data_IF_513684390094
#
_entry.id   IF_513684390094
#
_cell.length_a   1.000
_cell.length_b   1.000
_cell.length_c   1.000
_cell.angle_alpha   90.00
_cell.angle_beta   90.00
_cell.angle_gamma   90.00
#
_symmetry.space_group_name_H-M   'P 1'
#
loop_
_entity.id
_entity.type
_entity.pdbx_description
1 polymer ?
#
# COMPACT_ATOMS: atom_id res chain seq x y z
N UNK A 1 -99.13 24.80 1.95
CA UNK A 1 -98.65 24.50 0.11
C UNK A 1 -97.71 23.56 0.17
N UNK A 2 -97.38 22.97 0.17
CA UNK A 2 -95.97 21.32 -0.27
C UNK A 2 -96.07 20.77 -1.19
N UNK A 3 -95.43 21.62 -2.22
CA UNK A 3 -94.87 20.77 -3.08
C UNK A 3 -94.07 19.44 -2.91
N UNK A 4 -95.08 18.55 -3.51
CA UNK A 4 -94.34 16.97 -3.24
C UNK A 4 -93.43 16.94 -4.34
N UNK A 5 -92.35 16.97 -4.44
CA UNK A 5 -91.40 16.55 -5.04
C UNK A 5 -91.28 15.05 -5.52
N UNK A 6 -91.72 14.57 -6.18
CA UNK A 6 -91.93 13.24 -7.14
C UNK A 6 -90.51 13.01 -7.19
N UNK A 7 -90.28 12.01 -5.79
CA UNK A 7 -89.05 10.64 -6.10
C UNK A 7 -89.03 10.05 -8.02
N UNK A 8 -88.67 10.28 -9.15
CA UNK A 8 -88.21 10.42 -10.18
C UNK A 8 -87.39 9.45 -10.03
N UNK A 9 -88.04 7.53 -10.12
CA UNK A 9 -87.02 6.38 -9.74
C UNK A 9 -86.25 6.61 -11.34
N UNK A 10 -85.36 6.55 -11.01
CA UNK A 10 -84.14 6.44 -12.28
C UNK A 10 -84.23 5.16 -13.38
N UNK A 11 -84.29 5.42 -14.51
CA UNK A 11 -85.00 4.02 -15.25
C UNK A 11 -83.31 3.44 -15.70
N UNK A 12 -83.95 2.07 -15.77
CA UNK A 12 -83.41 0.80 -15.91
C UNK A 12 -81.98 0.74 -16.35
N UNK A 13 -82.18 1.78 -17.78
CA UNK A 13 -81.19 2.05 -18.66
C UNK A 13 -80.00 3.03 -18.58
N UNK A 14 -80.39 4.00 -17.24
CA UNK A 14 -79.64 5.01 -16.47
C UNK A 14 -78.63 4.54 -15.92
N UNK A 15 -79.14 3.62 -15.18
CA UNK A 15 -78.53 2.61 -13.74
C UNK A 15 -76.91 1.66 -14.60
N UNK A 16 -77.91 1.26 -15.71
CA UNK A 16 -76.45 0.43 -16.48
C UNK A 16 -75.58 1.65 -17.07
N UNK A 17 -75.92 2.50 -18.03
CA UNK A 17 -74.88 3.45 -17.95
C UNK A 17 -74.10 3.95 -17.16
N UNK A 18 -74.74 3.94 -16.22
CA UNK A 18 -73.48 4.42 -14.90
C UNK A 18 -72.53 3.35 -14.15
N UNK A 19 -72.98 2.30 -14.43
CA UNK A 19 -72.59 1.15 -14.37
C UNK A 19 -71.53 0.85 -15.13
N UNK A 20 -71.63 0.83 -16.53
CA UNK A 20 -70.80 0.63 -17.46
C UNK A 20 -69.51 1.98 -17.22
N UNK A 21 -69.58 3.13 -16.98
CA UNK A 21 -69.03 4.32 -16.54
C UNK A 21 -67.80 4.08 -15.11
N UNK A 22 -68.53 3.66 -14.14
CA UNK A 22 -67.67 3.25 -13.21
C UNK A 22 -66.77 1.96 -13.73
N UNK A 23 -67.27 0.87 -14.73
CA UNK A 23 -66.52 0.23 -14.91
C UNK A 23 -65.27 0.80 -15.56
N UNK A 24 -65.21 1.65 -16.66
CA UNK A 24 -64.33 2.47 -17.10
C UNK A 24 -63.49 2.49 -16.58
N UNK A 25 -63.79 3.52 -15.36
CA UNK A 25 -62.77 4.14 -14.67
C UNK A 25 -61.87 3.09 -13.80
N UNK A 26 -62.77 2.19 -13.51
CA UNK A 26 -61.91 1.15 -12.39
C UNK A 26 -60.60 0.58 -13.35
N UNK A 27 -61.02 0.21 -14.88
CA UNK A 27 -59.93 -0.38 -15.60
C UNK A 27 -59.28 0.50 -15.81
N UNK A 28 -59.62 2.07 -15.94
CA UNK A 28 -57.88 2.71 -15.87
C UNK A 28 -57.51 3.45 -14.58
N UNK A 29 -57.73 3.09 -13.55
CA UNK A 29 -57.11 3.37 -12.36
C UNK A 29 -56.30 2.28 -12.16
N UNK A 30 -56.46 0.74 -12.46
CA UNK A 30 -56.01 -0.45 -12.39
C UNK A 30 -54.49 -0.18 -13.06
N UNK A 31 -54.87 -0.23 -14.79
CA UNK A 31 -53.82 0.82 -15.40
C UNK A 31 -52.75 1.82 -14.81
N UNK A 32 -52.99 2.46 -14.33
CA UNK A 32 -52.28 3.56 -13.38
C UNK A 32 -51.35 3.06 -12.46
N UNK A 33 -51.82 1.91 -11.52
CA UNK A 33 -51.63 1.40 -10.21
C UNK A 33 -50.19 0.51 -11.67
N UNK A 34 -50.46 -0.26 -11.96
CA UNK A 34 -49.51 -1.26 -12.86
C UNK A 34 -48.14 -0.48 -13.40
N UNK A 35 -49.10 0.40 -13.69
CA UNK A 35 -47.89 1.10 -14.17
C UNK A 35 -47.08 1.98 -13.27
N UNK A 36 -47.13 2.51 -12.05
CA UNK A 36 -46.66 3.04 -11.12
C UNK A 36 -45.69 1.48 -10.43
N UNK A 37 -46.44 0.68 -10.04
CA UNK A 37 -46.02 -0.86 -9.76
C UNK A 37 -44.58 -0.52 -10.86
N UNK A 38 -44.94 -1.09 -11.89
CA UNK A 38 -43.75 -1.27 -13.04
C UNK A 38 -42.57 -0.39 -12.94
N UNK A 39 -43.10 1.05 -12.80
CA UNK A 39 -42.42 1.91 -13.04
C UNK A 39 -41.00 1.59 -11.42
N UNK A 40 -41.92 1.58 -10.00
CA UNK A 40 -41.04 1.52 -8.68
C UNK A 40 -39.73 0.01 -8.76
N UNK A 41 -40.93 -0.68 -9.57
CA UNK A 41 -40.06 -2.23 -9.36
C UNK A 41 -38.75 -1.75 -10.30
N UNK A 42 -38.74 -1.24 -11.52
CA UNK A 42 -37.59 -1.25 -12.37
C UNK A 42 -36.81 0.16 -12.01
N UNK A 43 -37.41 0.83 -11.22
CA UNK A 43 -36.22 1.78 -10.35
C UNK A 43 -35.62 1.52 -9.60
N UNK A 44 -36.03 0.01 -8.66
CA UNK A 44 -35.26 -0.47 -7.77
C UNK A 44 -34.35 -1.61 -8.01
N UNK A 45 -34.35 -2.36 -9.40
CA UNK A 45 -33.39 -2.53 -9.83
C UNK A 45 -32.23 -1.94 -10.48
N UNK A 46 -32.97 -0.72 -11.15
CA UNK A 46 -31.44 -0.29 -12.06
C UNK A 46 -30.97 0.88 -10.80
N UNK A 47 -31.34 1.02 -9.79
CA UNK A 47 -30.87 1.58 -8.24
C UNK A 47 -29.86 0.59 -7.67
N UNK A 48 -29.84 -1.00 -7.05
CA UNK A 48 -28.65 -1.36 -7.17
C UNK A 48 -28.25 -1.78 -7.88
N UNK A 49 -27.88 -2.11 -9.34
CA UNK A 49 -26.84 -1.73 -10.27
C UNK A 49 -25.95 -0.77 -10.53
N UNK A 50 -26.75 0.51 -10.05
CA UNK A 50 -25.63 1.69 -9.89
C UNK A 50 -24.84 1.82 -8.81
N UNK A 51 -25.16 1.54 -7.42
CA UNK A 51 -24.73 1.19 -6.27
C UNK A 51 -23.27 0.03 -6.52
N UNK A 52 -23.50 -0.82 -7.30
CA UNK A 52 -22.38 -1.58 -7.62
C UNK A 52 -21.51 -1.53 -8.64
N UNK A 53 -21.92 -0.51 -9.63
CA UNK A 53 -21.27 0.19 -10.66
C UNK A 53 -20.32 0.93 -9.74
N UNK A 54 -21.03 1.81 -8.73
CA UNK A 54 -20.66 2.99 -8.02
C UNK A 54 -19.30 2.18 -7.15
N UNK A 55 -19.44 1.36 -6.55
CA UNK A 55 -18.87 0.66 -5.37
C UNK A 55 -17.46 0.16 -6.41
N UNK A 56 -17.61 -0.92 -7.47
CA UNK A 56 -16.85 -1.05 -8.45
C UNK A 56 -15.65 0.06 -8.67
N UNK A 57 -16.05 1.21 -9.53
CA UNK A 57 -16.08 2.49 -10.12
C UNK A 57 -14.77 2.95 -8.69
N UNK A 58 -15.77 3.39 -7.59
CA UNK A 58 -14.57 3.73 -6.35
C UNK A 58 -13.21 2.59 -5.41
N UNK A 59 -13.75 1.68 -6.19
CA UNK A 59 -12.46 0.48 -5.50
C UNK A 59 -11.37 0.81 -6.74
N UNK A 60 -11.82 0.99 -7.90
CA UNK A 60 -10.69 0.52 -9.38
C UNK A 60 -9.98 2.57 -9.25
N UNK A 61 -10.68 3.37 -8.38
CA UNK A 61 -9.68 4.60 -8.52
C UNK A 61 -8.82 4.65 -7.21
N UNK A 62 -9.61 3.94 -6.11
CA UNK A 62 -8.45 3.92 -4.41
C UNK A 62 -7.49 3.06 -5.24
N UNK A 63 -7.95 2.13 -5.68
CA UNK A 63 -6.21 1.31 -6.33
C UNK A 63 -5.35 1.71 -6.99
N UNK A 64 -5.90 2.67 -7.79
CA UNK A 64 -5.04 3.88 -8.89
C UNK A 64 -4.32 4.60 -7.81
N UNK A 65 -4.68 4.96 -7.20
CA UNK A 65 -4.04 6.44 -5.85
C UNK A 65 -3.43 6.17 -5.02
N UNK A 66 -4.02 4.38 -5.04
CA UNK A 66 -2.58 3.77 -4.25
C UNK A 66 -1.35 3.13 -4.87
N UNK A 67 -1.70 2.90 -6.02
CA UNK A 67 -0.60 2.55 -7.21
C UNK A 67 0.56 3.79 -7.20
N UNK A 68 -0.10 4.54 -7.28
CA UNK A 68 0.81 5.90 -7.62
C UNK A 68 1.76 6.01 -6.84
N UNK A 69 1.18 6.21 -5.11
CA UNK A 69 1.62 6.42 -4.25
C UNK A 69 2.55 5.73 -3.03
N UNK A 70 2.71 3.83 -3.82
CA UNK A 70 3.36 2.88 -3.82
C UNK A 70 5.08 3.17 -4.92
N UNK A 71 4.69 3.70 -5.90
CA UNK A 71 5.84 4.18 -6.46
C UNK A 71 6.80 5.36 -5.82
N UNK A 72 5.73 6.47 -5.41
CA UNK A 72 6.22 7.72 -4.67
C UNK A 72 7.34 6.76 -3.38
N UNK A 73 6.87 6.04 -2.97
CA UNK A 73 7.34 5.36 -1.47
C UNK A 73 8.78 4.61 -2.16
N UNK A 74 8.46 3.60 -3.01
CA UNK A 74 9.81 2.52 -3.43
C UNK A 74 10.80 3.62 -4.01
N UNK A 75 10.60 4.60 -4.38
CA UNK A 75 11.64 5.34 -5.20
C UNK A 75 12.45 6.33 -4.02
N UNK A 76 11.44 6.88 -3.04
CA UNK A 76 12.13 6.78 -1.96
C UNK A 76 12.93 6.34 -0.97
N UNK A 77 12.65 4.89 -1.35
CA UNK A 77 13.13 3.94 -0.18
C UNK A 77 14.24 3.29 -1.06
N UNK A 78 14.23 3.27 -2.12
CA UNK A 78 15.53 2.91 -3.08
C UNK A 78 16.65 4.04 -2.98
N UNK A 79 16.20 5.48 -2.88
CA UNK A 79 17.31 6.50 -2.93
C UNK A 79 17.71 6.23 -1.61
N UNK A 80 17.12 6.19 -0.59
CA UNK A 80 17.43 6.08 0.97
C UNK A 80 18.34 4.82 1.03
N UNK A 81 17.81 4.02 0.43
CA UNK A 81 19.02 2.05 0.75
C UNK A 81 20.16 2.74 -0.07
N UNK A 82 20.23 3.34 -1.23
CA UNK A 82 21.18 3.79 -1.89
C UNK A 82 22.63 4.83 -1.01
N UNK A 83 21.68 6.03 -0.39
CA UNK A 83 22.35 6.41 0.59
C UNK A 83 22.98 6.04 1.30
N UNK A 84 22.18 4.77 2.20
CA UNK A 84 22.95 4.34 3.36
C UNK A 84 24.10 3.21 2.71
N UNK A 85 24.00 2.23 1.57
CA UNK A 85 24.98 1.85 1.02
C UNK A 85 25.98 2.32 -0.01
N UNK A 86 25.69 3.49 -0.19
CA UNK A 86 27.00 4.56 -0.61
C UNK A 86 27.62 5.05 0.40
N UNK A 87 26.92 5.28 1.52
CA UNK A 87 28.10 5.95 2.90
C UNK A 87 28.77 4.33 3.77
N UNK A 88 28.15 3.02 3.69
CA UNK A 88 29.08 2.10 4.13
C UNK A 88 30.15 1.83 3.65
N UNK A 89 30.11 1.89 1.91
CA UNK A 89 30.98 1.69 0.81
C UNK A 89 32.26 2.55 1.08
N UNK A 90 31.70 4.40 1.04
CA UNK A 90 32.35 5.43 1.19
C UNK A 90 33.56 4.88 2.75
N UNK A 91 32.42 5.04 3.67
CA UNK A 91 32.87 4.91 5.43
C UNK A 91 33.91 3.65 5.67
N UNK A 92 33.53 2.12 4.70
CA UNK A 92 34.56 1.56 5.08
C UNK A 92 35.88 1.31 4.37
N UNK A 93 36.49 2.55 3.73
CA UNK A 93 37.67 2.74 3.71
C UNK A 93 38.92 3.18 4.79
N UNK A 94 40.14 2.29 4.56
CA UNK A 94 40.83 2.76 5.98
C UNK A 94 41.85 4.10 5.75
N UNK A 95 41.86 4.92 4.37
CA UNK A 95 42.71 5.52 4.22
C UNK A 95 41.49 6.98 3.66
N UNK A 96 41.05 7.91 4.33
CA UNK A 96 40.57 9.21 3.76
C UNK A 96 40.64 9.98 2.10
N UNK A 97 42.12 9.70 1.60
CA UNK A 97 42.44 9.99 -0.22
C UNK A 97 41.52 8.86 -1.07
N UNK A 98 41.19 7.29 -0.18
CA UNK A 98 40.65 6.40 -1.17
C UNK A 98 39.12 6.32 -0.86
N UNK A 99 38.71 7.41 0.21
CA UNK A 99 37.42 7.66 0.56
C UNK A 99 37.09 8.70 -0.18
N UNK A 100 37.91 9.60 -0.65
CA UNK A 100 37.24 10.66 -1.87
C UNK A 100 37.13 10.39 -3.19
N UNK A 101 38.25 9.77 -3.66
CA UNK A 101 38.16 8.66 -4.82
C UNK A 101 36.96 7.89 -5.09
N UNK A 102 36.64 7.06 -3.80
CA UNK A 102 35.27 6.69 -4.31
C UNK A 102 34.06 7.09 -3.85
N UNK A 103 34.22 8.37 -3.00
CA UNK A 103 33.03 9.24 -3.24
C UNK A 103 33.02 9.67 -5.07
N UNK A 104 33.84 10.08 -5.17
CA UNK A 104 33.97 10.89 -6.39
C UNK A 104 33.47 10.01 -7.75
N UNK A 105 34.62 8.79 -7.62
CA UNK A 105 33.61 7.04 -8.37
C UNK A 105 32.27 7.40 -8.42
N UNK A 106 31.48 7.35 -6.95
CA UNK A 106 29.62 6.81 -7.13
C UNK A 106 28.97 8.06 -7.54
N UNK A 107 29.86 9.40 -7.19
CA UNK A 107 29.40 10.32 -7.52
C UNK A 107 29.37 10.55 -9.41
N UNK A 108 30.04 9.82 -10.17
CA UNK A 108 30.42 9.73 -11.67
C UNK A 108 29.21 8.44 -12.11
N UNK A 109 29.01 7.66 -11.53
CA UNK A 109 27.99 6.36 -11.93
C UNK A 109 27.06 6.66 -11.32
N UNK A 110 26.44 7.26 -10.60
CA UNK A 110 25.12 7.68 -10.40
C UNK A 110 24.62 9.13 -9.77
N UNK A 111 24.69 10.03 -11.16
CA UNK A 111 24.81 11.56 -10.59
C UNK A 111 23.31 11.90 -10.48
N UNK A 112 22.39 10.67 -11.33
CA UNK A 112 20.63 11.27 -10.58
C UNK A 112 20.23 10.97 -8.76
N UNK A 113 21.24 10.35 -8.27
CA UNK A 113 21.05 9.79 -6.98
C UNK A 113 21.49 10.36 -6.06
N UNK A 114 22.59 11.06 -6.31
CA UNK A 114 23.68 12.05 -5.81
C UNK A 114 23.72 13.23 -5.90
N UNK A 115 23.94 14.25 -5.09
CA UNK A 115 23.88 15.48 -4.93
C UNK A 115 25.34 16.33 -5.99
N UNK A 116 25.31 16.97 -6.54
CA UNK A 116 26.15 17.83 -7.38
C UNK A 116 27.58 17.93 -6.46
N UNK A 117 27.45 18.27 -5.13
CA UNK A 117 28.57 18.72 -4.42
C UNK A 117 28.77 17.47 -3.08
N UNK A 118 28.17 16.38 -3.34
CA UNK A 118 28.78 15.03 -2.45
C UNK A 118 29.83 14.81 -2.30
N UNK A 119 30.61 14.90 -3.50
CA UNK A 119 32.11 14.52 -3.08
C UNK A 119 33.17 15.35 -2.48
N UNK A 120 32.66 17.13 -3.00
CA UNK A 120 32.95 18.15 -2.79
C UNK A 120 33.19 19.07 -1.19
N UNK A 121 31.89 18.39 0.09
CA UNK A 121 32.48 18.42 1.12
C UNK A 121 33.11 17.55 2.00
N UNK A 122 33.46 17.15 1.83
CA UNK A 122 34.65 15.88 2.17
C UNK A 122 36.41 16.62 1.71
N UNK A 123 36.74 16.79 2.75
CA UNK A 123 38.22 17.63 3.11
C UNK A 123 39.04 16.22 3.91
N UNK A 124 39.71 15.82 3.12
CA UNK A 124 40.54 14.63 3.39
C UNK A 124 41.48 14.95 4.69
N UNK A 125 42.24 16.17 4.88
CA UNK A 125 43.58 16.50 5.55
C UNK A 125 42.62 16.48 7.04
N UNK A 126 40.96 16.37 7.12
CA UNK A 126 40.20 16.68 8.30
C UNK A 126 39.89 14.82 9.03
N UNK A 127 40.15 14.81 8.29
CA UNK A 127 39.83 13.29 8.59
C UNK A 127 41.07 12.30 7.99
N UNK A 128 42.36 12.36 9.44
CA UNK A 128 43.61 11.31 9.18
C UNK A 128 44.61 11.52 10.14
N UNK A 129 45.01 12.87 10.34
CA UNK A 129 45.28 13.17 11.41
C UNK A 129 44.95 12.53 12.49
N UNK A 130 45.61 11.46 13.00
CA UNK A 130 45.47 11.07 14.47
C UNK A 130 46.45 12.28 14.94
N UNK A 131 45.43 12.83 16.17
CA UNK A 131 45.76 14.38 16.85
C UNK A 131 47.75 13.42 17.13
N UNK A 132 48.33 14.13 16.67
CA UNK A 132 50.01 14.15 16.64
C UNK A 132 49.87 14.39 18.43
N UNK A 133 49.78 13.24 18.90
CA UNK A 133 50.11 13.55 20.39
C UNK A 133 51.16 14.62 20.70
N UNK A 134 50.75 15.43 21.18
CA UNK A 134 51.84 16.19 22.10
C UNK A 134 53.15 15.33 22.41
N UNK A 135 53.99 15.44 21.94
CA UNK A 135 55.06 14.63 22.11
C UNK A 135 55.68 14.56 23.44
N UNK A 136 54.90 14.04 24.67
CA UNK A 136 55.16 13.67 25.68
C UNK A 136 55.63 12.65 25.91
N UNK A 137 57.08 12.98 25.19
CA UNK A 137 58.62 12.09 26.17
C UNK A 137 58.37 11.77 27.19
N UNK A 138 57.41 10.71 27.53
CA UNK A 138 57.63 10.69 29.24
C UNK A 138 57.28 8.83 29.18
N UNK A 139 58.72 7.95 28.86
CA UNK A 139 58.75 6.95 30.54
C UNK A 139 57.70 5.40 29.58
N UNK A 140 59.37 4.51 29.44
CA UNK A 140 59.21 3.17 30.10
C UNK A 140 58.01 1.95 29.91
N UNK A 141 58.00 1.34 28.86
CA UNK A 141 57.71 0.23 29.16
C UNK A 141 58.05 -0.88 30.52
N UNK A 142 57.15 -1.67 31.04
CA UNK A 142 57.45 -2.66 30.54
C UNK A 142 56.19 -4.12 30.52
N UNK A 143 56.14 -4.51 30.11
CA UNK A 143 55.54 -6.33 30.61
C UNK A 143 54.18 -6.74 30.18
N UNK A 144 54.49 -7.44 28.64
CA UNK A 144 53.69 -8.74 29.29
C UNK A 144 51.91 -8.79 29.32
N UNK A 145 50.77 -8.87 28.47
CA UNK A 145 49.96 -9.45 29.05
C UNK A 145 49.59 -10.13 28.21
N UNK A 146 49.51 -11.10 28.99
CA UNK A 146 48.86 -12.70 28.41
C UNK A 146 47.72 -12.86 27.67
N UNK A 147 46.98 -13.23 26.83
CA UNK A 147 46.09 -13.35 25.74
C UNK A 147 45.28 -14.63 26.50
N UNK A 148 44.52 -14.36 27.33
CA UNK A 148 43.42 -15.47 27.52
C UNK A 148 42.32 -15.38 25.97
N UNK A 149 42.86 -16.85 25.60
CA UNK A 149 41.70 -17.39 24.67
C UNK A 149 40.10 -17.15 25.03
N UNK A 150 39.45 -16.43 23.88
CA UNK A 150 38.19 -16.20 24.42
C UNK A 150 37.41 -16.93 23.92
N UNK A 151 36.17 -17.68 24.57
CA UNK A 151 35.47 -18.67 23.79
C UNK A 151 34.48 -18.14 23.06
N UNK A 152 34.25 -19.24 22.24
CA UNK A 152 33.00 -19.02 21.10
C UNK A 152 32.26 -18.57 21.41
N UNK A 153 32.03 -17.35 20.39
CA UNK A 153 30.29 -16.59 20.65
C UNK A 153 29.15 -17.25 19.74
N UNK A 154 28.31 -17.92 20.77
CA UNK A 154 27.23 -18.24 20.69
C UNK A 154 26.59 -17.19 19.84
N UNK A 155 26.33 -17.64 18.43
CA UNK A 155 24.91 -17.73 17.85
C UNK A 155 23.69 -17.04 18.48
N UNK A 156 23.46 -16.00 19.03
CA UNK A 156 22.26 -15.46 19.69
C UNK A 156 21.76 -14.72 17.98
N UNK A 157 20.56 -16.23 17.23
CA UNK A 157 19.48 -15.91 16.72
C UNK A 157 18.45 -14.28 17.68
N UNK A 158 18.87 -13.22 17.36
CA UNK A 158 17.80 -12.25 18.02
C UNK A 158 16.62 -12.82 16.48
N UNK A 159 15.52 -13.25 17.29
CA UNK A 159 14.22 -13.15 16.80
C UNK A 159 13.70 -11.21 16.93
N UNK A 160 13.34 -11.38 15.50
CA UNK A 160 13.22 -9.83 14.82
C UNK A 160 11.68 -9.47 15.76
N UNK A 161 11.60 -8.98 17.07
CA UNK A 161 10.26 -8.55 17.02
C UNK A 161 9.85 -7.17 16.20
N UNK A 162 8.98 -7.43 15.77
CA UNK A 162 8.36 -6.72 14.76
C UNK A 162 7.55 -5.36 15.67
N UNK A 163 7.79 -4.20 15.91
CA UNK A 163 7.15 -3.40 16.58
C UNK A 163 5.67 -3.23 16.35
N UNK A 164 4.76 -4.10 17.16
CA UNK A 164 3.37 -4.05 16.62
C UNK A 164 2.82 -2.89 17.58
N UNK A 165 1.99 -1.96 16.87
CA UNK A 165 1.31 -1.06 17.23
C UNK A 165 0.42 -1.32 18.61
N UNK A 166 0.83 -0.92 20.35
CA UNK A 166 -0.10 -0.82 21.00
C UNK A 166 -1.02 0.06 20.93
N UNK A 167 -2.25 -0.43 20.84
CA UNK A 167 -3.78 0.54 20.44
C UNK A 167 -3.38 0.41 22.48
N UNK A 168 -3.48 1.16 23.14
CA UNK A 168 -4.32 1.22 24.60
C UNK A 168 -5.53 1.69 24.88
N UNK A 169 -6.28 0.31 25.30
CA UNK A 169 -7.62 1.06 25.89
C UNK A 169 -8.04 0.40 26.92
N UNK A 170 -7.86 1.22 27.94
CA UNK A 170 -8.42 1.18 29.61
C UNK A 170 -7.16 0.80 30.23
N UNK A 171 -5.83 0.95 30.26
CA UNK A 171 -5.06 0.83 31.35
C UNK A 171 -4.77 -1.02 31.75
N UNK A 172 -5.06 -1.89 31.00
CA UNK A 172 -4.82 -2.93 31.01
C UNK A 172 -3.76 -3.17 29.60
N UNK A 173 -2.59 -4.10 29.76
CA UNK A 173 -2.50 -4.61 28.33
C UNK A 173 -3.07 -5.96 28.32
N UNK A 174 -3.84 -5.90 26.85
CA UNK A 174 -4.83 -6.92 26.12
C UNK A 174 -3.93 -7.53 25.16
N UNK A 175 -3.18 -8.23 25.63
CA UNK A 175 -2.46 -9.21 24.35
C UNK A 175 -3.38 -10.00 23.60
N UNK A 176 -3.41 -9.73 22.25
CA UNK A 176 -4.18 -10.22 21.22
C UNK A 176 -3.43 -11.95 21.14
N UNK A 177 -3.84 -12.65 21.54
CA UNK A 177 -3.57 -13.84 20.88
C UNK A 177 -3.57 -13.56 19.17
N UNK A 178 -2.63 -14.47 18.51
CA UNK A 178 -2.89 -14.40 17.19
C UNK A 178 -3.41 -15.83 17.48
N UNK A 179 -3.96 -16.09 17.10
CA UNK A 179 -4.77 -17.46 16.15
C UNK A 179 -4.27 -17.52 14.74
N UNK A 180 -3.51 -18.28 14.35
CA UNK A 180 -2.79 -18.07 12.94
C UNK A 180 -4.01 -18.81 12.05
N UNK A 181 -4.94 -17.93 11.08
CA UNK A 181 -5.65 -17.98 10.11
C UNK A 181 -5.47 -19.17 9.71
N UNK A 182 -6.16 -20.19 9.78
CA UNK A 182 -5.99 -21.71 8.61
C UNK A 182 -6.45 -21.90 7.33
N UNK A 183 -6.48 -20.52 7.25
CA UNK A 183 -6.90 -19.98 5.70
C UNK A 183 -5.58 -19.74 4.57
N UNK A 184 -4.62 -19.61 5.22
CA UNK A 184 -2.91 -19.18 4.66
C UNK A 184 -3.03 -20.56 3.97
N UNK A 185 -3.75 -20.88 2.68
CA UNK A 185 -2.76 -22.13 1.49
C UNK A 185 -1.31 -21.29 1.49
N UNK A 186 -0.27 -22.67 1.65
CA UNK A 186 1.06 -22.07 0.79
C UNK A 186 0.82 -21.46 -0.22
N UNK A 187 1.73 -20.13 -0.86
CA UNK A 187 1.03 -19.52 -2.44
C UNK A 187 2.64 -21.12 -3.20
N UNK A 188 1.71 -21.13 -4.28
CA UNK A 188 2.66 -22.44 -5.15
C UNK A 188 3.94 -21.56 -5.37
N UNK A 189 5.24 -22.31 -4.82
CA UNK A 189 6.43 -21.83 -5.45
C UNK A 189 6.65 -21.88 -6.85
N UNK A 190 6.42 -20.61 -7.67
CA UNK A 190 6.42 -20.37 -8.77
C UNK A 190 7.96 -20.80 -8.81
N UNK A 191 8.15 -21.54 -9.52
CA UNK A 191 9.31 -22.52 -10.36
C UNK A 191 9.98 -21.44 -11.12
N UNK A 192 11.28 -21.73 -10.76
CA UNK A 192 12.16 -20.64 -11.34
C UNK A 192 12.42 -20.66 -12.38
N UNK A 193 12.22 -19.91 -13.73
CA UNK A 193 12.88 -20.34 -15.22
C UNK A 193 14.23 -20.43 -15.10
N UNK A 194 13.90 -21.82 -15.79
CA UNK A 194 15.28 -22.10 -16.36
C UNK A 194 16.14 -21.61 -17.33
N UNK A 195 17.18 -21.34 -16.86
CA UNK A 195 17.99 -20.67 -17.90
C UNK A 195 18.30 -20.90 -19.52
N UNK A 196 18.04 -20.31 -20.64
CA UNK A 196 17.61 -21.00 -21.75
C UNK A 196 19.07 -21.34 -22.44
N UNK A 197 19.19 -22.56 -22.58
CA UNK A 197 20.88 -22.94 -23.57
C UNK A 197 20.99 -21.14 -24.16
N UNK A 198 22.65 -21.43 -23.57
CA UNK A 198 23.36 -20.08 -24.22
C UNK A 198 24.05 -20.82 -25.78
N UNK A 199 23.65 -20.52 -26.82
CA UNK A 199 23.83 -20.18 -28.12
C UNK A 199 25.19 -20.23 -28.15
N UNK A 200 25.91 -21.71 -28.24
CA UNK A 200 27.40 -21.18 -28.39
C UNK A 200 27.54 -21.25 -29.81
N UNK A 201 28.53 -19.84 -29.66
CA UNK A 201 28.90 -18.79 -30.90
C UNK A 201 30.03 -20.06 -31.81
N UNK A 202 29.90 -20.28 -32.97
CA UNK A 202 30.70 -21.44 -34.20
C UNK A 202 31.79 -20.40 -34.40
N UNK A 203 33.09 -20.98 -34.28
CA UNK A 203 34.39 -20.24 -34.37
C UNK A 203 34.27 -19.85 -36.19
N UNK A 204 34.73 -18.64 -36.73
CA UNK A 204 34.64 -18.55 -38.19
C UNK A 204 36.45 -18.80 -38.39
N UNK A 205 36.46 -19.86 -39.25
CA UNK A 205 37.64 -20.26 -39.66
C UNK A 205 38.07 -19.13 -40.87
#
# INVERSE_FOLDING_TARGET
MDHQTSAETPSIDERKLALEERKIELELDKIKIEKMRAWTGSASTFGSLLVVAATVALGIWSQYQQAKLQHDIQDRQAKAQFELKSAEIVMGADNPATTLNKARALQSLFPQYLSANFAESFVPDDFGREPEAAVVADTTVPRAVRIKKQPPLVRRTAASTSDDEMAFVSGRPVYKRYTPSKDIRPRPYMARPTPSPVKEASPVE
#
